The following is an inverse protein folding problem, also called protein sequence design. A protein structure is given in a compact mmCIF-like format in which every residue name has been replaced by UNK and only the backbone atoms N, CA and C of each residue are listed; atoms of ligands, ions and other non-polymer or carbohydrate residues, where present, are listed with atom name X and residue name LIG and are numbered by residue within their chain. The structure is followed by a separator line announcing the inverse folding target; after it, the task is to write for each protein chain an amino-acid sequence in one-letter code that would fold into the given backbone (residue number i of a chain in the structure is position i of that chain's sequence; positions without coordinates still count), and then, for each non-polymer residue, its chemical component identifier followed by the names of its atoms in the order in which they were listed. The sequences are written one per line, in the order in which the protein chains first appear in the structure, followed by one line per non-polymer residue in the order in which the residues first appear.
data_IF_543673390188
#
_entry.id   IF_543673390188
#
_cell.length_a   1.000
_cell.length_b   1.000
_cell.length_c   1.000
_cell.angle_alpha   90.00
_cell.angle_beta   90.00
_cell.angle_gamma   90.00
#
_symmetry.space_group_name_H-M   'P 1'
#
loop_
_entity.id
_entity.type
_entity.pdbx_description
1 polymer ?
#
# COMPACT_ATOMS: atom_id res chain seq x y z
N UNK A 1 35.19 37.70 6.11
CA UNK A 1 33.79 38.02 5.37
C UNK A 1 33.66 36.59 4.67
N UNK A 2 32.43 35.66 5.06
CA UNK A 2 32.50 34.65 4.60
C UNK A 2 31.88 34.05 3.14
N UNK A 3 32.65 33.37 2.25
CA UNK A 3 32.08 33.34 0.73
C UNK A 3 31.16 31.86 0.84
N UNK A 4 30.06 31.70 1.06
CA UNK A 4 29.06 30.65 1.13
C UNK A 4 27.70 30.72 1.50
N UNK A 5 27.17 31.94 0.61
CA UNK A 5 25.77 31.50 0.02
C UNK A 5 25.50 31.06 -1.40
N UNK A 6 26.35 29.75 -1.48
CA UNK A 6 26.30 28.69 -2.47
C UNK A 6 24.25 28.81 -2.31
N UNK A 7 23.55 29.14 -3.54
CA UNK A 7 22.07 29.04 -4.02
C UNK A 7 22.11 28.10 -4.29
N UNK A 8 20.87 27.63 -2.99
CA UNK A 8 20.76 26.06 -3.07
C UNK A 8 19.62 25.97 -4.14
N UNK A 9 19.92 25.08 -5.40
CA UNK A 9 19.15 25.35 -6.21
C UNK A 9 17.63 25.08 -5.73
N UNK A 10 16.50 25.71 -5.98
CA UNK A 10 14.93 25.80 -5.81
C UNK A 10 14.71 24.40 -6.18
N UNK A 11 14.47 23.44 -5.07
CA UNK A 11 13.92 22.42 -5.56
C UNK A 11 12.32 22.80 -6.01
N UNK A 12 12.05 21.85 -7.11
CA UNK A 12 11.22 23.01 -8.15
C UNK A 12 9.56 22.26 -7.18
N UNK A 13 8.92 23.51 -7.46
CA UNK A 13 7.76 23.77 -6.78
C UNK A 13 7.04 21.88 -6.71
N UNK A 14 6.97 21.35 -7.97
CA UNK A 14 6.50 19.76 -8.20
C UNK A 14 7.46 18.87 -7.62
N UNK A 15 8.67 18.52 -6.79
CA UNK A 15 9.13 17.77 -6.39
C UNK A 15 8.78 18.66 -4.76
N UNK A 16 8.93 19.91 -3.96
CA UNK A 16 8.16 19.91 -2.80
C UNK A 16 6.78 19.77 -1.87
N UNK A 17 5.36 19.05 -3.84
CA UNK A 17 4.47 19.06 -3.76
C UNK A 17 4.14 17.40 -4.04
N UNK A 18 5.02 16.52 -4.17
CA UNK A 18 5.51 14.81 -4.84
C UNK A 18 5.53 14.99 -2.88
N UNK A 19 6.78 15.57 -2.46
CA UNK A 19 7.44 15.10 -1.70
C UNK A 19 7.56 15.99 -0.78
N UNK A 20 6.10 16.14 0.00
CA UNK A 20 5.50 17.57 1.35
C UNK A 20 6.97 16.98 2.60
N UNK A 21 6.91 18.08 3.14
CA UNK A 21 8.25 17.73 4.22
C UNK A 21 7.31 17.73 5.36
N UNK A 22 6.08 17.44 5.41
CA UNK A 22 5.22 17.08 6.56
C UNK A 22 4.32 16.14 5.65
N UNK A 23 3.41 15.11 5.98
CA UNK A 23 2.75 14.23 5.38
C UNK A 23 1.69 14.93 5.28
N UNK A 24 0.45 15.36 4.13
CA UNK A 24 -0.78 16.10 4.09
C UNK A 24 -1.82 15.60 5.93
N UNK A 25 -2.26 15.60 6.01
CA UNK A 25 -3.27 15.45 7.21
C UNK A 25 -4.68 15.69 6.86
N UNK A 26 -5.68 14.73 6.34
CA UNK A 26 -6.34 14.81 7.01
C UNK A 26 -7.19 14.29 7.73
N UNK A 27 -8.15 15.16 8.24
CA UNK A 27 -8.64 14.62 9.55
C UNK A 27 -10.11 13.37 9.19
N UNK A 28 -10.10 13.40 7.88
CA UNK A 28 -11.06 12.37 7.79
C UNK A 28 -10.18 10.76 7.09
N UNK A 29 -9.12 11.36 6.85
CA UNK A 29 -8.12 9.90 6.15
C UNK A 29 -8.28 8.46 7.38
N UNK A 30 -8.43 8.70 8.42
CA UNK A 30 -8.50 7.43 9.28
C UNK A 30 -9.74 6.84 9.89
N UNK A 31 -10.52 7.44 9.70
CA UNK A 31 -12.08 6.84 9.77
C UNK A 31 -12.06 6.25 8.81
N UNK A 32 -12.20 6.85 7.61
CA UNK A 32 -12.05 6.56 5.81
C UNK A 32 -11.14 4.69 5.85
N UNK A 33 -9.60 5.45 5.97
CA UNK A 33 -8.67 4.24 5.90
C UNK A 33 -9.26 3.29 6.76
N UNK A 34 -9.66 2.94 8.08
CA UNK A 34 -10.49 2.21 9.09
C UNK A 34 -11.59 0.86 8.68
N UNK A 35 -12.58 2.03 7.82
CA UNK A 35 -13.54 1.41 7.23
C UNK A 35 -12.78 0.99 5.73
N UNK A 36 -12.20 1.40 4.88
CA UNK A 36 -11.90 0.56 3.93
C UNK A 36 -11.14 -0.51 4.60
N UNK A 37 -10.24 -0.57 5.34
CA UNK A 37 -9.26 -1.65 5.62
C UNK A 37 -10.36 -2.75 6.18
N UNK A 38 -11.03 -2.61 7.29
CA UNK A 38 -12.23 -4.06 7.48
C UNK A 38 -13.40 -4.23 6.31
N UNK A 39 -13.71 -3.31 5.53
CA UNK A 39 -14.09 -3.74 4.29
C UNK A 39 -13.26 -4.49 3.37
N UNK A 40 -12.08 -4.50 3.21
CA UNK A 40 -10.87 -5.06 2.57
C UNK A 40 -10.57 -6.36 2.75
N UNK A 41 -10.36 -6.40 4.72
CA UNK A 41 -10.05 -7.91 5.22
C UNK A 41 -10.89 -8.82 4.92
N UNK A 42 -12.87 -8.30 5.27
CA UNK A 42 -13.66 -9.24 5.27
C UNK A 42 -13.85 -9.57 3.71
N UNK A 43 -13.89 -8.96 2.67
CA UNK A 43 -13.80 -9.26 1.28
C UNK A 43 -12.56 -10.59 1.12
N UNK A 44 -11.70 -10.27 1.40
CA UNK A 44 -10.51 -11.11 1.34
C UNK A 44 -10.67 -12.50 2.17
N UNK A 45 -11.43 -12.37 3.01
CA UNK A 45 -11.71 -13.67 4.12
C UNK A 45 -12.77 -14.14 3.06
N UNK A 46 -13.59 -13.75 2.96
CA UNK A 46 -14.37 -14.03 1.81
C UNK A 46 -13.67 -14.91 0.54
N UNK A 47 -13.18 -13.77 -0.33
CA UNK A 47 -12.46 -14.77 -1.56
C UNK A 47 -11.63 -15.75 -0.73
N UNK A 48 -10.43 -15.77 -0.15
CA UNK A 48 -9.28 -16.99 0.48
C UNK A 48 -10.35 -18.27 1.07
N UNK A 49 -11.92 -17.87 1.94
CA UNK A 49 -12.03 -18.41 2.08
C UNK A 49 -13.29 -19.08 1.06
N UNK A 50 -13.76 -19.29 0.28
CA UNK A 50 -14.83 -19.44 -1.08
C UNK A 50 -14.09 -20.25 -2.18
N UNK A 51 -12.76 -19.93 -2.27
CA UNK A 51 -12.29 -20.61 -3.63
C UNK A 51 -11.64 -21.94 -2.87
N UNK A 52 -11.40 -22.43 -1.68
CA UNK A 52 -10.92 -23.84 -1.48
C UNK A 52 -12.07 -24.59 -2.00
N UNK A 53 -13.43 -24.05 -1.31
CA UNK A 53 -14.79 -25.20 -1.39
C UNK A 53 -15.58 -25.19 -3.06
N UNK A 54 -14.77 -24.80 -3.75
CA UNK A 54 -15.46 -24.68 -5.20
C UNK A 54 -16.44 -23.39 -5.42
N UNK A 55 -16.68 -22.66 -5.18
CA UNK A 55 -17.41 -21.65 -5.54
C UNK A 55 -16.75 -20.57 -6.66
N UNK A 56 -18.33 -20.85 -7.50
CA UNK A 56 -18.23 -20.35 -9.11
C UNK A 56 -17.61 -19.15 -8.90
N UNK A 57 -17.23 -18.63 -9.84
CA UNK A 57 -16.28 -17.57 -10.28
C UNK A 57 -17.79 -16.03 -10.23
N UNK A 58 -19.01 -16.16 -10.53
CA UNK A 58 -20.21 -15.51 -10.31
C UNK A 58 -19.59 -15.01 -8.82
N UNK A 59 -20.16 -16.15 -7.80
CA UNK A 59 -20.14 -15.36 -6.82
C UNK A 59 -18.96 -15.07 -5.65
N UNK A 60 -17.90 -15.21 -6.64
CA UNK A 60 -16.32 -14.36 -6.39
C UNK A 60 -16.10 -13.36 -6.80
N UNK A 61 -17.08 -12.84 -7.72
CA UNK A 61 -16.82 -11.46 -8.41
C UNK A 61 -17.20 -10.75 -7.51
N UNK A 62 -17.94 -10.00 -7.12
CA UNK A 62 -18.36 -9.09 -6.01
C UNK A 62 -17.08 -9.31 -5.09
N UNK A 63 -17.00 -9.97 -4.44
CA UNK A 63 -15.45 -9.99 -3.32
C UNK A 63 -14.33 -9.73 -3.78
N UNK A 64 -14.24 -10.32 -4.80
CA UNK A 64 -12.68 -9.42 -5.69
C UNK A 64 -12.78 -8.57 -6.08
N UNK A 65 -13.82 -7.97 -6.79
CA UNK A 65 -13.98 -6.45 -6.49
C UNK A 65 -14.03 -5.68 -5.41
N UNK A 66 -14.66 -5.84 -4.68
CA UNK A 66 -14.31 -5.26 -3.09
C UNK A 66 -13.09 -5.17 -2.62
N UNK A 67 -12.73 -6.23 -2.54
CA UNK A 67 -11.16 -6.64 -2.45
C UNK A 67 -10.23 -5.83 -2.77
N UNK A 68 -10.16 -5.45 -4.45
CA UNK A 68 -9.54 -4.90 -5.33
C UNK A 68 -9.67 -3.36 -5.15
N UNK A 69 -11.07 -2.80 -4.91
CA UNK A 69 -10.97 -1.05 -4.98
C UNK A 69 -10.62 -0.99 -3.58
N UNK A 70 -11.26 -1.57 -2.27
CA UNK A 70 -10.50 -1.41 -1.04
C UNK A 70 -9.23 -1.15 -1.13
N UNK A 71 -8.38 -2.26 -1.71
CA UNK A 71 -6.54 -1.85 -1.11
C UNK A 71 -6.46 -0.69 -2.47
N UNK A 72 -6.93 -0.91 -3.68
CA UNK A 72 -6.59 0.28 -4.40
C UNK A 72 -6.88 1.68 -4.05
N UNK A 73 -7.94 1.83 -3.40
CA UNK A 73 -8.73 3.03 -2.58
C UNK A 73 -7.46 3.08 -1.17
N UNK A 74 -6.96 2.20 -0.67
CA UNK A 74 -5.96 2.90 0.84
C UNK A 74 -4.66 3.11 0.02
N UNK A 75 -4.20 2.45 -1.26
CA UNK A 75 -2.96 3.03 -1.54
C UNK A 75 -2.88 4.05 -2.07
N UNK A 76 -4.30 4.72 -2.92
CA UNK A 76 -4.36 5.89 -3.54
C UNK A 76 -4.49 6.70 -2.16
N UNK A 77 -5.40 6.89 -1.01
CA UNK A 77 -4.91 7.84 0.22
C UNK A 77 -3.22 7.67 0.48
N UNK A 78 -3.09 6.28 0.74
CA UNK A 78 -1.94 6.81 1.38
C UNK A 78 -0.91 7.32 0.23
N UNK A 79 -1.12 7.62 -1.48
CA UNK A 79 0.06 7.72 -1.98
C UNK A 79 0.10 9.11 -2.15
N UNK A 80 -1.88 9.63 -1.84
CA UNK A 80 -2.38 10.92 -1.85
C UNK A 80 -1.79 12.00 -0.43
N UNK A 81 -1.46 11.01 0.65
CA UNK A 81 -0.49 11.43 1.85
C UNK A 81 0.72 12.36 1.34
N UNK A 82 1.85 11.17 1.15
CA UNK A 82 2.90 11.35 0.92
C UNK A 82 3.53 9.94 -0.18
N UNK A 83 4.01 10.65 -1.26
CA UNK A 83 4.59 9.62 -2.35
C UNK A 83 5.81 8.90 -2.13
N UNK A 84 6.14 9.50 -0.98
CA UNK A 84 7.18 8.78 -0.23
C UNK A 84 6.82 7.30 -0.15
N UNK A 85 5.64 7.16 0.26
CA UNK A 85 5.63 5.38 0.19
C UNK A 85 5.80 4.58 -1.08
N UNK A 86 6.04 5.00 -2.03
CA UNK A 86 6.15 4.28 -3.03
C UNK A 86 7.55 3.63 -2.78
N UNK A 87 8.52 4.07 -2.27
CA UNK A 87 9.94 3.74 -1.63
C UNK A 87 10.25 3.40 -0.43
N UNK A 88 8.84 3.53 0.36
CA UNK A 88 9.20 2.99 1.57
C UNK A 88 8.22 1.39 1.63
N UNK A 89 9.11 0.43 2.56
CA UNK A 89 8.54 -0.57 2.71
C UNK A 89 7.33 -0.81 2.90
N UNK A 90 6.60 -0.19 3.39
CA UNK A 90 4.70 -0.42 3.28
C UNK A 90 4.37 -0.17 1.94
N UNK A 91 4.91 0.86 1.17
CA UNK A 91 4.12 0.94 -0.10
C UNK A 91 4.52 -0.24 -1.20
N UNK A 92 6.10 -0.95 -1.10
CA UNK A 92 6.57 -2.02 -1.89
C UNK A 92 5.89 -3.44 -0.99
N UNK A 93 5.63 -3.50 0.18
CA UNK A 93 4.73 -4.56 0.59
C UNK A 93 3.26 -4.26 0.13
N UNK A 94 2.61 -2.92 -0.26
CA UNK A 94 1.72 -2.87 -1.13
C UNK A 94 1.86 -3.50 -2.54
N UNK A 95 2.50 -2.79 -3.56
CA UNK A 95 2.60 -3.48 -4.55
C UNK A 95 2.93 -4.83 -4.93
N UNK A 96 3.74 -5.09 -3.89
CA UNK A 96 3.90 -7.05 -3.83
C UNK A 96 2.58 -7.48 -3.90
N UNK A 97 1.86 -7.03 -2.41
CA UNK A 97 0.37 -7.67 -2.69
C UNK A 97 -0.61 -7.01 -3.87
N UNK A 98 -0.54 -6.20 -4.80
CA UNK A 98 -1.02 -6.08 -6.02
C UNK A 98 -0.43 -6.64 -7.19
N UNK A 99 0.97 -6.69 -6.87
CA UNK A 99 1.37 -7.82 -7.87
C UNK A 99 0.66 -9.29 -7.92
N UNK A 100 0.82 -9.70 -6.95
CA UNK A 100 0.14 -11.29 -6.48
C UNK A 100 -1.02 -11.80 -7.02
N UNK A 101 -2.20 -10.25 -6.33
CA UNK A 101 -3.13 -10.28 -6.71
C UNK A 101 -3.63 -10.16 -8.20
N UNK A 102 -2.81 -9.61 -8.85
CA UNK A 102 -3.07 -9.88 -10.41
C UNK A 102 -2.87 -11.05 -11.16
N UNK A 103 -1.42 -11.37 -10.59
CA UNK A 103 -1.22 -12.65 -11.61
C UNK A 103 -2.00 -13.88 -10.67
N UNK A 104 -3.00 -14.21 -9.66
CA UNK A 104 -4.12 -14.70 -9.41
C UNK A 104 -5.39 -14.15 -10.45
N UNK A 105 -5.15 -13.27 -10.93
CA UNK A 105 -6.43 -12.57 -12.12
C UNK A 105 -5.94 -13.20 -12.94
N UNK A 106 -4.98 -13.03 -13.69
CA UNK A 106 -4.36 -13.94 -14.76
C UNK A 106 -4.24 -15.27 -14.83
N UNK A 107 -3.89 -16.17 -13.98
CA UNK A 107 -3.85 -16.94 -13.88
C UNK A 107 -4.88 -18.20 -13.31
N UNK A 108 -6.22 -18.26 -13.44
CA UNK A 108 -6.96 -18.38 -12.72
C UNK A 108 -7.04 -20.33 -12.56
N UNK A 109 -6.42 -20.89 -13.21
CA UNK A 109 -6.15 -22.13 -12.70
C UNK A 109 -5.29 -22.42 -11.13
N UNK A 110 -4.39 -21.31 -10.85
CA UNK A 110 -4.09 -21.29 -9.80
C UNK A 110 -4.02 -20.49 -9.03
N UNK A 111 -5.37 -19.51 -8.77
CA UNK A 111 -5.76 -18.54 -7.68
C UNK A 111 -5.14 -18.30 -6.34
N UNK A 112 -5.90 -19.96 -5.88
CA UNK A 112 -5.56 -20.27 -4.39
C UNK A 112 -4.02 -19.82 -3.83
N UNK A 113 -3.19 -19.96 -4.38
CA UNK A 113 -1.75 -19.96 -4.06
C UNK A 113 -1.57 -18.30 -3.91
N UNK A 114 -2.01 -18.02 -4.89
CA UNK A 114 -1.67 -16.50 -5.23
C UNK A 114 -2.45 -15.35 -4.42
N UNK A 115 -2.90 -15.93 -4.33
CA UNK A 115 -4.03 -15.17 -2.84
C UNK A 115 -4.04 -15.61 -1.32
N UNK A 116 -3.58 -16.40 -1.54
CA UNK A 116 -2.93 -16.82 -0.26
C UNK A 116 -1.02 -16.34 0.22
N UNK A 117 -0.50 -16.30 -0.71
CA UNK A 117 0.37 -14.93 -0.87
C UNK A 117 0.73 -13.96 -0.61
N UNK A 118 -0.27 -13.24 -1.12
CA UNK A 118 -0.63 -12.01 -1.07
C UNK A 118 -1.57 -11.55 0.11
N UNK A 119 -1.83 -12.57 1.02
CA UNK A 119 -2.54 -12.70 2.29
C UNK A 119 -1.27 -12.92 2.93
N UNK A 120 -0.22 -13.77 3.36
CA UNK A 120 1.12 -13.95 3.68
C UNK A 120 1.37 -12.64 4.23
N UNK A 121 1.72 -12.11 2.63
CA UNK A 121 2.71 -10.68 2.30
C UNK A 121 2.11 -9.53 3.24
N UNK A 122 0.32 -9.42 2.88
CA UNK A 122 -0.33 -8.57 3.81
C UNK A 122 -0.12 -8.99 5.00
N UNK A 123 0.24 -9.98 6.09
CA UNK A 123 0.15 -10.23 7.10
C UNK A 123 1.52 -9.58 8.11
N UNK A 124 2.38 -9.65 7.16
CA UNK A 124 4.28 -10.01 7.25
C UNK A 124 4.07 -8.43 7.28
N UNK A 125 3.61 -7.61 6.03
CA UNK A 125 3.35 -6.12 6.20
C UNK A 125 3.20 -5.65 7.27
N UNK A 126 2.08 -6.04 7.42
CA UNK A 126 1.52 -5.88 9.26
C UNK A 126 2.21 -5.30 10.15
N UNK A 127 2.78 -6.64 10.52
CA UNK A 127 3.69 -7.15 11.65
C UNK A 127 4.77 -6.23 11.84
N UNK A 128 5.43 -6.01 10.70
CA UNK A 128 6.69 -4.92 10.60
C UNK A 128 6.87 -4.08 10.85
N UNK A 129 7.81 -3.83 11.98
CA UNK A 129 8.73 -2.99 12.63
C UNK A 129 8.55 -1.74 12.21
N UNK A 130 8.40 -0.59 12.75
CA UNK A 130 8.42 0.70 12.13
C UNK A 130 9.86 0.77 11.19
N UNK A 131 10.19 0.19 11.89
CA UNK A 131 12.14 0.67 11.41
C UNK A 131 11.71 0.27 9.71
N UNK A 132 11.16 -0.85 9.54
CA UNK A 132 11.35 -1.75 8.19
C UNK A 132 9.87 -0.90 7.22
N UNK A 133 9.38 -0.39 7.83
CA UNK A 133 7.85 0.59 7.34
C UNK A 133 8.42 1.80 6.88
N UNK A 134 9.07 1.86 7.63
CA UNK A 134 9.66 3.79 7.06
C UNK A 134 10.96 3.58 5.94
N UNK A 135 11.81 2.11 5.90
CA UNK A 135 12.98 1.28 5.18
C UNK A 135 12.56 2.46 3.58
N UNK A 136 13.33 3.28 3.34
CA UNK A 136 12.97 3.93 1.85
C UNK A 136 14.35 3.19 1.00
N UNK A 137 13.88 2.23 0.47
CA UNK A 137 14.79 1.35 -0.48
C UNK A 137 15.32 2.31 -1.55
N UNK A 138 14.98 3.55 -1.68
CA UNK A 138 15.61 4.25 -3.01
C UNK A 138 17.08 4.73 -2.17
N UNK A 139 16.75 5.25 -1.04
CA UNK A 139 17.69 6.04 -0.46
C UNK A 139 18.76 4.96 0.64
N UNK A 140 18.41 3.61 0.96
CA UNK A 140 19.30 3.04 1.46
C UNK A 140 18.82 3.30 3.10
N UNK A 141 18.05 4.10 3.75
CA UNK A 141 17.99 4.67 5.04
C UNK A 141 16.40 4.59 5.28
N UNK A 142 16.48 4.32 7.09
CA UNK A 142 15.42 4.52 7.71
C UNK A 142 14.97 5.91 7.76
N UNK A 143 13.67 6.43 6.86
CA UNK A 143 12.94 7.81 7.13
C UNK A 143 12.23 8.09 8.34
N UNK A 144 13.31 8.57 9.58
CA UNK A 144 12.41 8.75 10.78
C UNK A 144 11.97 9.98 10.49
N UNK A 145 10.46 10.08 10.55
CA UNK A 145 9.86 11.21 10.72
C UNK A 145 9.69 11.61 12.16
N UNK A 146 10.53 12.96 12.95
CA UNK A 146 9.79 13.36 13.98
C UNK A 146 8.57 13.16 14.51
N UNK A 147 8.37 12.36 15.24
CA UNK A 147 7.21 12.73 16.09
C UNK A 147 6.67 13.64 16.29
#
# INVERSE_FOLDING_TARGET
MDPLHEARPARSNLLTLLFPEAPRHFPWARPAQLILRSLHIAAMALVVGAIPFGAPFEALRLPILLTLASGALLFAIDLARDLAILSQGSGVAVLLKLGLLGMGALQPADRLPWYLAATLVASVGSHMPGSWRHFSFLHWKVMRYPD
#
